data_IF_188855114448
#
_entry.id   IF_188855114448
#
_cell.length_a   1.000
_cell.length_b   1.000
_cell.length_c   1.000
_cell.angle_alpha   90.00
_cell.angle_beta   90.00
_cell.angle_gamma   90.00
#
_symmetry.space_group_name_H-M   'P 1'
#
loop_
_entity.id
_entity.type
_entity.pdbx_description
1 polymer ?
#
# COMPACT_ATOMS: atom_id res chain seq x y z
N UNK A 1 -7.43 21.08 29.00
CA UNK A 1 -5.77 20.70 29.20
C UNK A 1 -5.83 19.00 29.24
N UNK A 2 -5.24 18.73 27.76
CA UNK A 2 -5.24 17.39 26.87
C UNK A 2 -3.96 17.33 27.22
N UNK A 3 -3.55 15.88 27.90
CA UNK A 3 -2.56 15.22 27.65
C UNK A 3 -2.94 14.22 26.46
N UNK A 4 -2.10 14.66 25.26
CA UNK A 4 -1.76 14.18 24.11
C UNK A 4 -0.68 12.86 24.47
N UNK A 5 -1.23 11.70 25.46
CA UNK A 5 0.00 10.86 25.78
C UNK A 5 0.62 11.02 24.01
N UNK A 6 1.68 11.06 23.99
CA UNK A 6 2.43 11.21 22.38
C UNK A 6 2.76 9.33 22.59
N UNK A 7 1.54 8.30 21.65
CA UNK A 7 1.91 7.41 21.76
C UNK A 7 3.24 7.49 20.06
N UNK A 8 3.96 6.23 20.93
CA UNK A 8 5.24 6.17 19.68
C UNK A 8 5.19 5.19 18.76
N UNK A 9 5.01 5.27 17.71
CA UNK A 9 5.40 4.87 16.59
C UNK A 9 5.28 3.66 16.69
N UNK A 10 4.22 2.87 15.87
CA UNK A 10 4.96 1.10 15.93
C UNK A 10 5.81 0.80 14.89
N UNK A 11 6.94 -0.12 15.55
CA UNK A 11 7.27 -0.43 14.79
C UNK A 11 7.52 -2.49 14.37
N UNK A 12 7.08 -2.84 13.72
CA UNK A 12 7.08 -4.16 13.08
C UNK A 12 7.88 -5.16 12.83
N UNK A 13 8.48 -6.24 12.76
CA UNK A 13 9.59 -6.49 12.42
C UNK A 13 8.87 -7.62 11.41
N UNK A 14 9.56 -7.85 10.20
CA UNK A 14 8.93 -8.30 8.98
C UNK A 14 9.80 -9.34 8.88
N UNK A 15 11.40 -9.44 8.62
CA UNK A 15 11.74 -10.60 8.49
C UNK A 15 13.04 -10.87 10.35
N UNK A 16 13.55 -11.83 10.05
CA UNK A 16 14.45 -11.57 11.17
C UNK A 16 15.43 -12.55 11.35
N UNK A 17 16.78 -12.75 11.23
CA UNK A 17 17.70 -13.43 11.23
C UNK A 17 18.73 -13.69 12.02
N UNK A 18 19.68 -14.59 12.12
CA UNK A 18 20.93 -14.20 13.33
C UNK A 18 21.82 -12.73 12.62
N UNK A 19 21.91 -12.46 11.44
CA UNK A 19 22.54 -11.63 11.20
C UNK A 19 21.50 -10.42 10.62
N UNK A 20 20.39 -10.26 10.42
CA UNK A 20 19.59 -9.54 9.42
C UNK A 20 18.02 -9.21 10.56
N UNK A 21 18.31 -8.41 10.80
CA UNK A 21 16.69 -7.79 11.17
C UNK A 21 16.20 -6.15 10.33
N UNK A 22 14.72 -6.81 9.92
CA UNK A 22 14.25 -6.09 8.91
C UNK A 22 13.14 -5.16 9.78
N UNK A 23 12.71 -4.04 9.91
CA UNK A 23 11.85 -3.03 10.69
C UNK A 23 10.90 -2.31 9.77
N UNK A 24 9.88 -2.43 10.50
CA UNK A 24 9.09 -1.36 9.18
C UNK A 24 8.24 -0.44 10.78
N UNK A 25 8.65 1.17 9.74
CA UNK A 25 7.17 1.60 10.68
C UNK A 25 6.57 2.75 9.76
N UNK A 26 5.45 2.08 9.73
CA UNK A 26 4.20 1.96 8.51
C UNK A 26 3.41 3.52 8.36
N UNK A 27 3.31 4.17 10.20
CA UNK A 27 2.72 5.21 10.57
C UNK A 27 3.87 6.46 10.32
N UNK A 28 5.07 6.27 10.14
CA UNK A 28 5.90 7.13 9.45
C UNK A 28 6.47 7.25 8.05
N UNK A 29 5.66 6.55 7.17
CA UNK A 29 5.73 6.31 5.55
C UNK A 29 6.44 7.66 5.06
N UNK A 30 7.33 7.90 4.58
CA UNK A 30 8.00 9.34 3.75
C UNK A 30 8.31 10.05 4.44
N UNK A 31 8.58 9.87 6.07
CA UNK A 31 9.08 10.43 7.19
C UNK A 31 10.43 10.94 6.94
N UNK A 32 11.52 11.51 6.49
CA UNK A 32 13.12 11.61 6.13
C UNK A 32 13.70 11.68 7.11
N UNK A 33 12.75 13.02 8.18
CA UNK A 33 13.41 13.98 9.04
C UNK A 33 13.30 12.50 10.49
N UNK A 34 12.39 11.66 10.47
CA UNK A 34 11.53 10.66 11.35
C UNK A 34 13.34 9.73 10.92
N UNK A 35 13.39 9.10 9.81
CA UNK A 35 14.83 8.53 9.64
C UNK A 35 15.67 8.72 9.26
N UNK A 36 16.28 10.12 9.90
CA UNK A 36 17.24 10.65 9.96
C UNK A 36 17.44 10.50 11.50
N UNK A 37 16.29 11.11 12.81
CA UNK A 37 16.42 11.06 13.51
C UNK A 37 17.25 10.05 14.42
N UNK A 38 16.03 8.55 13.52
CA UNK A 38 16.33 6.68 13.91
C UNK A 38 17.95 6.63 13.77
N UNK A 39 18.63 7.03 12.60
CA UNK A 39 19.85 6.31 12.24
C UNK A 39 20.89 7.53 13.37
N UNK A 40 20.59 9.18 13.91
CA UNK A 40 21.39 9.39 14.27
C UNK A 40 21.53 8.98 16.16
N UNK A 41 20.13 8.40 16.59
CA UNK A 41 20.08 7.66 18.08
C UNK A 41 20.83 6.12 18.12
N UNK A 42 20.49 5.45 16.63
CA UNK A 42 21.50 4.17 16.49
C UNK A 42 23.03 4.46 16.63
N UNK A 43 23.13 5.41 15.90
CA UNK A 43 24.58 5.47 15.44
C UNK A 43 25.36 5.57 17.27
N UNK A 44 24.77 6.66 17.72
CA UNK A 44 25.65 7.03 19.19
C UNK A 44 25.50 5.76 19.98
N UNK A 45 24.46 4.72 19.85
CA UNK A 45 24.67 3.32 20.32
C UNK A 45 25.10 2.54 19.49
N UNK A 46 26.33 3.11 18.91
CA UNK A 46 27.61 2.10 17.81
C UNK A 46 26.77 1.37 16.47
N UNK A 47 25.07 1.47 16.31
CA UNK A 47 24.24 1.04 15.72
C UNK A 47 24.12 1.51 14.20
N UNK A 48 24.04 1.15 12.75
CA UNK A 48 23.92 1.92 11.79
C UNK A 48 22.69 1.24 10.85
N UNK A 49 21.84 1.57 11.19
CA UNK A 49 20.52 0.97 10.14
C UNK A 49 20.49 1.51 8.74
N UNK A 50 20.55 0.59 7.48
CA UNK A 50 20.09 1.22 6.55
C UNK A 50 18.56 1.46 6.55
N UNK A 51 18.18 2.71 6.15
CA UNK A 51 16.98 3.41 5.96
C UNK A 51 16.15 3.51 4.89
N UNK A 52 14.98 3.19 4.74
CA UNK A 52 14.26 3.96 3.81
C UNK A 52 12.89 4.27 3.90
N UNK A 53 12.88 5.63 4.24
CA UNK A 53 11.81 6.32 4.07
C UNK A 53 10.22 6.26 3.39
N UNK A 54 10.80 5.65 2.16
CA UNK A 54 9.35 5.09 1.46
C UNK A 54 8.78 4.50 1.27
N UNK A 55 10.15 3.25 1.78
CA UNK A 55 9.24 2.20 2.37
C UNK A 55 8.64 1.68 3.86
N UNK A 56 9.17 3.13 4.80
CA UNK A 56 9.05 2.95 5.92
C UNK A 56 10.26 1.49 6.63
N UNK A 57 11.21 1.21 6.49
CA UNK A 57 12.12 0.30 6.60
C UNK A 57 13.52 0.86 6.87
N UNK A 58 13.47 0.40 8.38
CA UNK A 58 14.89 0.16 8.73
C UNK A 58 15.66 -1.25 8.60
N UNK A 59 17.04 -1.92 8.46
CA UNK A 59 17.38 -2.89 8.32
C UNK A 59 18.79 -2.39 8.69
N UNK A 60 18.93 -3.85 9.48
CA UNK A 60 20.01 -3.89 10.77
C UNK A 60 20.97 -5.33 10.26
N UNK A 61 22.02 -5.33 10.08
CA UNK A 61 22.93 -6.33 9.43
C UNK A 61 23.75 -6.42 10.44
N UNK A 62 24.34 -7.74 10.90
CA UNK A 62 25.32 -8.15 12.09
C UNK A 62 25.19 -8.42 13.29
N UNK A 63 26.20 -7.73 14.09
CA UNK A 63 26.27 -7.67 15.72
C UNK A 63 24.66 -6.37 15.89
N UNK A 64 24.91 -5.66 15.09
CA UNK A 64 23.86 -4.56 14.89
C UNK A 64 22.06 -5.36 14.87
N UNK A 65 21.88 -6.40 14.60
CA UNK A 65 20.23 -6.96 14.42
C UNK A 65 19.85 -7.96 15.71
N UNK A 66 20.44 -7.58 17.13
CA UNK A 66 19.95 -8.13 18.27
C UNK A 66 18.76 -7.45 18.10
N UNK A 67 17.57 -7.98 18.67
CA UNK A 67 16.26 -7.49 18.59
C UNK A 67 15.56 -6.74 20.13
N UNK A 68 16.59 -7.43 20.96
CA UNK A 68 16.11 -7.24 22.03
C UNK A 68 16.57 -5.95 22.58
N UNK A 69 17.62 -5.68 22.37
CA UNK A 69 18.83 -4.39 22.13
C UNK A 69 17.98 -3.26 20.99
N UNK A 70 17.26 -3.35 20.19
CA UNK A 70 16.73 -2.44 19.32
C UNK A 70 15.55 -2.05 19.76
N UNK A 71 14.30 -2.94 20.46
CA UNK A 71 13.28 -3.03 21.72
C UNK A 71 13.38 -2.03 22.31
N UNK A 72 15.17 -2.15 23.13
CA UNK A 72 15.47 -1.18 24.30
C UNK A 72 15.24 0.00 23.13
N UNK A 73 16.69 0.20 22.12
CA UNK A 73 16.79 1.70 22.34
C UNK A 73 15.69 2.35 21.39
N UNK A 74 14.40 1.88 21.10
CA UNK A 74 13.70 2.47 20.08
C UNK A 74 12.91 3.18 21.39
N UNK A 75 12.59 1.90 22.92
CA UNK A 75 11.92 2.96 23.84
C UNK A 75 12.22 3.81 24.18
N UNK A 76 14.01 3.52 25.11
CA UNK A 76 14.72 4.73 25.70
C UNK A 76 14.75 5.69 25.19
N UNK A 77 15.09 5.84 23.86
CA UNK A 77 15.23 7.08 22.88
C UNK A 77 13.84 7.70 22.11
N UNK A 78 12.57 6.95 22.81
CA UNK A 78 11.58 7.45 22.83
C UNK A 78 10.91 7.91 20.72
N UNK A 79 12.03 6.62 20.50
CA UNK A 79 11.63 5.92 18.54
C UNK A 79 10.27 5.86 18.11
N UNK A 80 10.31 4.38 19.05
CA UNK A 80 9.37 3.83 18.31
C UNK A 80 9.11 2.61 18.95
N UNK A 81 7.91 1.67 19.45
CA UNK A 81 7.70 0.80 20.00
C UNK A 81 7.75 -0.83 19.44
N UNK A 82 8.77 -1.29 19.64
CA UNK A 82 9.20 -2.52 18.73
C UNK A 82 8.06 -3.42 19.19
N UNK A 83 7.06 -3.97 18.12
CA UNK A 83 6.19 -5.21 18.43
C UNK A 83 6.54 -6.60 17.66
N UNK A 84 6.87 -7.35 18.54
CA UNK A 84 7.47 -8.63 18.07
C UNK A 84 5.62 -9.83 17.77
N UNK A 85 5.81 -9.59 16.50
CA UNK A 85 4.99 -10.08 15.87
C UNK A 85 4.85 -10.09 14.40
N UNK A 86 4.88 -10.70 13.41
CA UNK A 86 4.35 -10.97 12.05
C UNK A 86 3.38 -9.60 12.05
N UNK A 87 4.19 -8.83 10.95
CA UNK A 87 3.00 -7.70 10.50
C UNK A 87 1.75 -8.32 10.40
N UNK A 88 0.32 -7.90 10.72
CA UNK A 88 -0.46 -8.43 10.16
C UNK A 88 -0.64 -8.91 9.05
N UNK A 89 -0.77 -10.02 8.58
CA UNK A 89 -0.81 -10.69 6.59
C UNK A 89 -2.10 -9.69 6.01
N UNK A 90 -1.60 -8.77 5.93
CA UNK A 90 -2.40 -7.97 5.10
C UNK A 90 -2.90 -8.30 3.89
N UNK A 91 -3.69 -8.74 2.80
CA UNK A 91 -2.93 -9.91 1.23
C UNK A 91 -2.61 -8.48 1.14
N UNK A 92 -2.06 -8.69 0.21
CA UNK A 92 -1.46 -7.59 -0.79
C UNK A 92 -2.33 -6.81 -1.74
N UNK A 93 -3.47 -7.62 -1.96
CA UNK A 93 -4.64 -6.68 -2.97
C UNK A 93 -5.13 -5.87 -1.74
N UNK A 94 -5.53 -5.83 -0.69
CA UNK A 94 -5.85 -4.56 0.25
C UNK A 94 -4.78 -3.23 0.02
N UNK A 95 -3.62 -3.87 0.20
CA UNK A 95 -2.53 -2.23 -0.21
C UNK A 95 -2.80 -1.97 -1.66
N UNK A 96 -2.72 -2.77 -2.54
CA UNK A 96 -2.92 -2.11 -4.04
C UNK A 96 -4.44 -1.51 -4.08
N UNK A 97 -5.22 -2.08 -3.45
CA UNK A 97 -6.52 -1.31 -3.43
C UNK A 97 -6.82 -0.09 -2.77
N UNK A 98 -6.42 0.00 -1.94
CA UNK A 98 -5.92 1.67 -0.97
C UNK A 98 -5.14 2.32 -1.68
N UNK A 99 -3.89 2.05 -2.32
CA UNK A 99 -3.24 3.08 -3.55
C UNK A 99 -4.30 3.40 -4.49
N UNK A 100 -5.15 2.53 -4.80
CA UNK A 100 -6.09 3.15 -6.33
C UNK A 100 -6.81 3.65 -5.94
N UNK A 101 -7.59 3.45 -4.10
CA UNK A 101 -8.91 4.12 -3.97
C UNK A 101 -7.91 5.61 -3.63
N UNK A 102 -6.70 5.99 -3.41
CA UNK A 102 -6.12 7.01 -3.18
C UNK A 102 -6.41 7.91 -4.69
N UNK A 103 -5.97 7.34 -5.35
CA UNK A 103 -5.95 7.75 -6.88
C UNK A 103 -7.35 7.89 -7.22
N UNK A 104 -8.25 7.55 -6.99
CA UNK A 104 -10.12 6.85 -7.55
C UNK A 104 -10.33 8.53 -6.75
N UNK A 105 -10.54 9.37 -5.50
CA UNK A 105 -10.53 10.30 -4.75
C UNK A 105 -9.58 11.42 -5.73
N UNK A 106 -8.82 11.34 -6.05
CA UNK A 106 -7.75 12.34 -6.54
C UNK A 106 -8.72 13.00 -8.05
N UNK A 107 -8.83 11.84 -8.93
CA UNK A 107 -9.99 11.46 -9.95
C UNK A 107 -11.20 12.43 -9.86
N UNK A 108 -11.61 12.42 -8.82
CA UNK A 108 -13.27 12.34 -8.39
C UNK A 108 -13.08 14.01 -7.87
N UNK A 109 -12.00 14.27 -7.45
CA UNK A 109 -11.83 15.80 -6.92
C UNK A 109 -11.29 16.55 -7.99
N UNK A 110 -10.82 16.00 -9.17
CA UNK A 110 -10.52 17.24 -10.55
C UNK A 110 -11.62 16.67 -11.62
N UNK A 111 -12.31 15.44 -11.67
CA UNK A 111 -13.56 15.56 -12.60
C UNK A 111 -15.01 15.84 -12.08
N UNK A 112 -14.93 16.46 -10.53
CA UNK A 112 -15.88 16.88 -9.81
C UNK A 112 -17.10 15.81 -9.79
N UNK A 113 -16.43 14.62 -9.68
CA UNK A 113 -17.52 13.21 -9.06
C UNK A 113 -17.97 12.78 -10.86
N UNK A 114 -18.39 13.13 -12.36
CA UNK A 114 -18.18 12.72 -13.17
C UNK A 114 -18.14 11.68 -14.01
N UNK A 115 -16.66 11.60 -13.19
CA UNK A 115 -15.86 10.23 -14.47
C UNK A 115 -15.27 9.35 -13.45
N UNK A 116 -15.68 8.22 -13.08
CA UNK A 116 -15.08 6.83 -12.22
C UNK A 116 -13.47 6.58 -12.81
N UNK A 117 -12.86 6.23 -11.71
CA UNK A 117 -11.63 5.45 -12.91
C UNK A 117 -11.95 4.37 -14.19
N UNK A 118 -12.75 3.69 -13.83
CA UNK A 118 -13.12 2.63 -14.98
C UNK A 118 -14.06 3.14 -15.99
N UNK A 119 -14.42 4.45 -15.56
CA UNK A 119 -15.25 5.38 -17.41
C UNK A 119 -14.35 6.13 -18.03
N UNK A 120 -12.72 6.21 -17.15
CA UNK A 120 -11.82 7.00 -17.74
C UNK A 120 -10.66 5.69 -18.85
N UNK A 121 -10.85 4.94 -18.42
CA UNK A 121 -10.44 3.86 -19.16
C UNK A 121 -11.33 3.29 -19.80
N UNK A 122 -12.55 2.95 -20.36
CA UNK A 122 -13.25 2.97 -21.05
C UNK A 122 -12.77 4.08 -22.12
N UNK A 123 -12.93 5.41 -21.86
CA UNK A 123 -12.93 6.42 -23.23
C UNK A 123 -11.81 6.22 -23.58
N UNK A 124 -10.53 5.78 -22.83
CA UNK A 124 -9.50 5.85 -23.36
C UNK A 124 -9.13 4.40 -24.22
N UNK A 125 -9.66 3.26 -23.77
CA UNK A 125 -9.47 2.35 -24.92
C UNK A 125 -10.37 2.53 -25.61
N UNK A 126 -11.61 2.93 -25.60
CA UNK A 126 -12.60 3.47 -26.85
C UNK A 126 -12.08 4.67 -28.01
N UNK A 127 -10.83 5.16 -27.14
CA UNK A 127 -10.66 6.33 -28.43
C UNK A 127 -9.28 5.65 -28.67
N UNK A 128 -8.35 4.30 -28.23
CA UNK A 128 -7.13 3.55 -28.77
C UNK A 128 -8.16 3.08 -29.81
N UNK A 129 -9.37 2.46 -29.82
CA UNK A 129 -9.55 1.04 -30.94
C UNK A 129 -10.08 1.80 -31.95
N UNK A 130 -10.63 3.25 -31.87
CA UNK A 130 -10.61 4.84 -33.03
C UNK A 130 -9.52 4.69 -33.82
N UNK A 131 -8.70 4.93 -33.12
CA UNK A 131 -7.12 5.34 -33.48
C UNK A 131 -6.66 4.26 -34.37
N UNK A 132 -6.56 3.12 -33.84
CA UNK A 132 -6.21 2.14 -34.25
C UNK A 132 -7.16 1.75 -35.82
N UNK A 133 -8.44 1.74 -35.91
CA UNK A 133 -9.50 1.54 -36.95
C UNK A 133 -8.96 2.63 -37.57
N UNK A 134 -8.51 3.85 -37.30
CA UNK A 134 -8.49 5.20 -38.53
C UNK A 134 -6.64 4.90 -39.13
N UNK A 135 -6.31 4.70 -38.20
CA UNK A 135 -4.59 3.54 -39.01
C UNK A 135 -4.52 2.93 -39.80
N UNK A 136 -5.61 1.83 -39.63
CA UNK A 136 -5.77 0.85 -41.12
C UNK A 136 -5.26 -0.31 -40.69
N UNK A 137 -4.72 -0.74 -39.48
CA UNK A 137 -4.20 -1.87 -38.55
C UNK A 137 -5.07 -3.08 -38.54
N UNK A 138 -5.50 -3.77 -39.66
CA UNK A 138 -6.55 -4.64 -39.97
C UNK A 138 -6.37 -6.00 -39.02
N UNK A 139 -5.10 -6.36 -38.83
CA UNK A 139 -4.32 -7.27 -38.95
C UNK A 139 -3.80 -8.18 -37.27
N UNK A 140 -4.20 -7.57 -36.08
CA UNK A 140 -4.73 -8.36 -35.04
C UNK A 140 -5.99 -7.72 -34.42
N UNK A 141 -6.41 -8.38 -33.58
CA UNK A 141 -7.72 -8.66 -32.67
C UNK A 141 -7.66 -8.35 -31.51
N UNK A 142 -6.90 -7.20 -30.75
CA UNK A 142 -6.96 -6.48 -29.63
C UNK A 142 -8.21 -6.14 -29.23
N UNK A 143 -9.18 -5.67 -30.32
CA UNK A 143 -10.08 -4.75 -29.77
C UNK A 143 -10.92 -5.98 -29.35
N UNK A 144 -10.86 -7.32 -29.73
CA UNK A 144 -11.76 -8.45 -29.30
C UNK A 144 -11.86 -8.80 -27.63
N UNK A 145 -10.25 -8.94 -27.31
CA UNK A 145 -9.72 -9.53 -25.71
C UNK A 145 -10.55 -7.84 -25.41
N UNK A 146 -10.20 -6.89 -25.21
CA UNK A 146 -10.61 -5.97 -24.70
C UNK A 146 -11.62 -5.67 -24.58
N UNK A 147 -12.98 -6.17 -25.40
CA UNK A 147 -14.00 -6.03 -25.33
C UNK A 147 -14.66 -7.46 -24.32
N UNK A 148 -13.99 -8.38 -24.36
CA UNK A 148 -13.75 -9.62 -23.74
C UNK A 148 -13.54 -9.09 -22.12
N UNK A 149 -12.55 -8.46 -21.87
CA UNK A 149 -12.26 -7.87 -20.58
C UNK A 149 -13.26 -7.09 -20.24
N UNK A 150 -13.64 -5.78 -20.75
CA UNK A 150 -14.79 -5.03 -20.83
C UNK A 150 -15.94 -5.53 -20.14
N UNK A 151 -16.60 -6.62 -21.02
CA UNK A 151 -18.02 -7.09 -20.44
C UNK A 151 -17.95 -8.05 -19.47
N UNK A 152 -16.32 -8.71 -19.09
CA UNK A 152 -16.55 -9.65 -17.91
C UNK A 152 -16.56 -8.68 -16.82
N UNK A 153 -16.28 -7.38 -16.63
CA UNK A 153 -15.92 -6.43 -15.56
C UNK A 153 -17.21 -6.19 -15.61
N UNK A 154 -18.10 -5.48 -16.22
CA UNK A 154 -19.25 -5.25 -16.15
C UNK A 154 -20.16 -6.49 -15.66
N UNK A 155 -20.36 -7.46 -15.77
CA UNK A 155 -21.12 -8.48 -15.58
C UNK A 155 -20.52 -8.58 -13.94
N UNK A 156 -19.44 -8.62 -13.34
CA UNK A 156 -19.18 -9.15 -11.61
C UNK A 156 -19.45 -7.63 -11.32
N UNK A 157 -19.75 -6.97 -11.62
CA UNK A 157 -19.97 -5.45 -10.94
C UNK A 157 -21.39 -5.44 -11.18
N UNK A 158 -22.54 -5.82 -12.02
CA UNK A 158 -23.66 -6.03 -11.77
C UNK A 158 -24.13 -7.51 -10.96
N UNK A 159 -23.21 -7.76 -10.91
CA UNK A 159 -23.68 -9.22 -9.99
C UNK A 159 -23.38 -8.59 -8.70
N UNK A 160 -22.58 -7.90 -8.36
CA UNK A 160 -22.27 -7.74 -7.14
C UNK A 160 -23.08 -6.27 -6.47
N UNK A 161 -23.77 -5.73 -7.17
CA UNK A 161 -24.70 -4.98 -6.94
C UNK A 161 -26.10 -5.66 -6.94
N UNK A 162 -26.59 -6.85 -7.80
CA UNK A 162 -27.63 -7.55 -7.41
C UNK A 162 -27.54 -8.33 -6.35
N UNK A 163 -26.16 -8.77 -5.97
CA UNK A 163 -26.20 -9.51 -4.79
C UNK A 163 -26.06 -8.50 -3.48
N UNK A 164 -25.93 -7.41 -3.90
CA UNK A 164 -26.15 -6.84 -2.62
C UNK A 164 -27.65 -5.83 -2.26
N UNK A 165 -28.26 -6.07 -3.48
CA UNK A 165 -29.96 -5.67 -3.75
C UNK A 165 -30.54 -6.52 -3.34
N UNK A 166 -30.08 -7.88 -3.19
CA UNK A 166 -31.46 -9.09 -2.29
C UNK A 166 -30.96 -9.55 -0.95
N UNK A 167 -31.10 -9.22 0.15
CA UNK A 167 -30.40 -9.91 0.93
C UNK A 167 -31.93 -10.97 2.01
N UNK A 168 -32.37 -11.30 0.88
CA UNK A 168 -33.47 -12.00 1.84
C UNK A 168 -33.58 -13.50 0.67
N UNK A 169 -32.64 -14.48 0.20
CA UNK A 169 -33.27 -15.48 0.25
C UNK A 169 -32.34 -16.63 0.97
N UNK A 170 -32.90 -16.85 2.21
CA UNK A 170 -32.10 -18.16 2.61
C UNK A 170 -33.04 -19.52 2.39
N UNK A 171 -32.29 -20.79 1.91
CA UNK A 171 -33.25 -21.67 1.25
C UNK A 171 -33.46 -22.44 2.47
N UNK A 172 -34.60 -22.57 2.93
CA UNK A 172 -35.19 -23.98 3.78
C UNK A 172 -35.33 -25.30 2.87
#
# INVERSE_FOLDING_TARGET
MNEVSAELPEALVCHHAADRLRIRVPSRRGDAAFFAAVQDACARKGKRPQVNPQTASLLFVGSAAAIEEIAVLGGEEGLFRLRLGAAPHRPVMQEAVRSLAGVNRSLEQLTGGRIDLPSGFFLMLLGFGIYELLRGRWTVPPWYTAFWYAFGLVSMYVLEKGVRANPGHEPD
#
